data_IF_828549376253
#
_entry.id   IF_828549376253
#
_cell.length_a   1.000
_cell.length_b   1.000
_cell.length_c   1.000
_cell.angle_alpha   90.00
_cell.angle_beta   90.00
_cell.angle_gamma   90.00
#
_symmetry.space_group_name_H-M   'P 1'
#
loop_
_entity.id
_entity.type
_entity.pdbx_description
1 polymer ?
#
# COMPACT_ATOMS: atom_id res chain seq x y z
N UNK A 1 21.25 -22.73 14.27
CA UNK A 1 20.61 -21.63 14.70
C UNK A 1 19.54 -21.78 13.38
N UNK A 2 18.73 -22.39 12.84
CA UNK A 2 17.60 -22.10 11.75
C UNK A 2 16.31 -22.19 12.81
N UNK A 3 16.32 -20.52 13.51
CA UNK A 3 14.90 -19.89 13.96
C UNK A 3 14.08 -19.96 12.54
N UNK A 4 12.44 -20.63 13.44
CA UNK A 4 11.49 -20.04 11.98
C UNK A 4 11.72 -18.28 11.97
N UNK A 5 12.26 -18.13 10.27
CA UNK A 5 12.21 -17.42 9.81
C UNK A 5 11.01 -16.90 9.29
N UNK A 6 9.79 -17.28 9.74
CA UNK A 6 8.15 -17.01 8.65
C UNK A 6 8.41 -15.32 9.24
N UNK A 7 8.56 -15.01 10.21
CA UNK A 7 8.41 -13.44 10.44
C UNK A 7 9.11 -12.88 9.55
N UNK A 8 10.14 -13.11 8.61
CA UNK A 8 10.71 -12.32 7.48
C UNK A 8 9.40 -12.53 6.19
N UNK A 9 9.01 -13.34 6.14
CA UNK A 9 7.99 -13.79 4.88
C UNK A 9 6.60 -12.86 5.32
N UNK A 10 6.40 -12.76 6.83
CA UNK A 10 5.44 -11.18 6.95
C UNK A 10 5.42 -10.40 6.61
N UNK A 11 6.88 -10.21 6.71
CA UNK A 11 7.51 -8.94 6.32
C UNK A 11 7.49 -8.49 4.87
N UNK A 12 7.84 -9.20 4.09
CA UNK A 12 7.58 -9.14 2.77
C UNK A 12 6.80 -9.59 2.40
N UNK A 13 5.28 -10.16 2.55
CA UNK A 13 3.96 -10.01 2.02
C UNK A 13 3.52 -8.42 2.86
N UNK A 14 3.57 -8.03 3.78
CA UNK A 14 3.26 -6.54 4.20
C UNK A 14 3.82 -5.51 3.62
N UNK A 15 5.09 -5.79 2.95
CA UNK A 15 5.91 -4.75 2.34
C UNK A 15 4.78 -5.26 0.81
N UNK A 16 4.74 -5.96 0.03
CA UNK A 16 4.17 -6.43 -1.03
C UNK A 16 2.70 -5.81 -1.19
N UNK A 17 1.93 -6.16 0.17
CA UNK A 17 0.79 -5.22 0.42
C UNK A 17 0.65 -4.04 0.16
N UNK A 18 1.13 -3.67 1.46
CA UNK A 18 1.00 -1.95 1.34
C UNK A 18 1.77 -1.30 -0.18
N UNK A 19 3.11 -2.03 -0.58
CA UNK A 19 3.55 -1.66 -1.79
C UNK A 19 2.82 -1.72 -2.83
N UNK A 20 1.68 -2.39 -2.84
CA UNK A 20 0.77 -2.44 -4.22
C UNK A 20 -0.68 -1.90 -4.07
N UNK A 21 -0.67 -0.70 -2.93
CA UNK A 21 -2.10 -0.73 -2.24
C UNK A 21 -2.29 0.67 -3.23
N UNK A 22 -1.27 1.92 -2.72
CA UNK A 22 -1.23 2.98 -3.65
C UNK A 22 -1.58 2.78 -5.35
N UNK A 23 -0.67 2.14 -5.93
CA UNK A 23 -1.31 1.71 -7.15
C UNK A 23 -2.91 1.01 -7.76
N UNK A 24 -2.92 0.28 -7.11
CA UNK A 24 -4.57 -0.22 -7.25
C UNK A 24 -5.58 0.44 -6.69
N UNK A 25 -5.11 1.59 -6.03
CA UNK A 25 -5.99 2.87 -5.39
C UNK A 25 -6.30 3.15 -6.54
N UNK A 26 -5.06 3.96 -7.40
CA UNK A 26 -4.74 5.01 -8.71
C UNK A 26 -5.56 4.13 -9.54
N UNK A 27 -5.76 2.55 -10.22
CA UNK A 27 -6.25 2.60 -11.28
C UNK A 27 -7.80 1.83 -10.71
N UNK A 28 -7.87 1.41 -9.36
CA UNK A 28 -9.65 1.49 -8.85
C UNK A 28 -10.10 2.86 -9.50
N UNK A 29 -9.42 4.35 -8.91
CA UNK A 29 -10.28 5.40 -9.28
C UNK A 29 -10.20 6.12 -10.40
N UNK A 30 -9.42 5.32 -11.21
CA UNK A 30 -9.66 5.97 -12.95
C UNK A 30 -10.42 4.88 -13.73
N UNK A 31 -10.68 3.87 -13.43
CA UNK A 31 -11.29 2.89 -13.54
C UNK A 31 -13.08 3.45 -13.53
N UNK A 32 -13.24 3.56 -11.92
CA UNK A 32 -14.27 4.47 -11.33
C UNK A 32 -14.52 5.86 -11.84
N UNK A 33 -13.97 6.35 -12.88
CA UNK A 33 -14.37 7.25 -14.12
C UNK A 33 -13.37 8.68 -13.77
N UNK A 34 -12.11 8.21 -12.88
CA UNK A 34 -11.22 9.31 -12.46
C UNK A 34 -11.87 10.42 -11.93
N UNK A 35 -13.28 11.02 -11.07
CA UNK A 35 -14.54 11.77 -10.84
C UNK A 35 -13.74 12.04 -9.14
N UNK A 36 -13.87 13.20 -8.52
CA UNK A 36 -13.39 13.44 -7.21
C UNK A 36 -14.24 12.19 -6.59
N UNK A 37 -15.39 11.94 -7.25
CA UNK A 37 -16.17 11.16 -6.71
C UNK A 37 -16.01 9.30 -6.70
N UNK A 38 -15.05 8.75 -7.48
CA UNK A 38 -14.51 8.03 -7.97
C UNK A 38 -13.74 7.69 -6.47
N UNK A 39 -12.90 8.78 -5.72
CA UNK A 39 -12.27 8.84 -5.02
C UNK A 39 -12.71 8.59 -3.57
N UNK A 40 -13.62 9.01 -3.64
CA UNK A 40 -14.62 8.75 -2.00
C UNK A 40 -15.35 7.40 -2.57
N UNK A 41 -15.61 6.69 -3.60
CA UNK A 41 -16.11 4.91 -4.14
C UNK A 41 -14.71 4.49 -3.42
N UNK A 42 -13.54 4.30 -3.75
CA UNK A 42 -12.19 3.70 -3.51
C UNK A 42 -12.18 3.97 -2.06
N UNK A 43 -11.71 5.09 -1.09
CA UNK A 43 -11.91 4.75 0.21
C UNK A 43 -12.82 4.21 0.90
N UNK A 44 -14.10 4.01 0.08
CA UNK A 44 -15.55 3.84 0.74
C UNK A 44 -14.89 2.31 0.74
N UNK A 45 -14.45 1.75 -0.65
CA UNK A 45 -14.26 0.09 -0.84
C UNK A 45 -12.92 -0.37 -0.07
N UNK A 46 -11.73 0.57 0.72
CA UNK A 46 -11.12 0.29 1.70
C UNK A 46 -11.81 0.31 2.39
N UNK A 47 -12.47 1.01 2.86
CA UNK A 47 -12.93 0.92 4.18
C UNK A 47 -13.61 -0.56 4.48
N UNK A 48 -14.65 -1.01 3.16
CA UNK A 48 -15.34 -1.85 3.90
C UNK A 48 -14.43 -3.16 3.79
N UNK A 49 -13.64 -3.74 3.07
CA UNK A 49 -12.19 -4.02 3.41
C UNK A 49 -11.51 -4.26 4.27
N UNK A 50 -11.39 -3.08 4.83
CA UNK A 50 -10.26 -3.08 6.71
C UNK A 50 -11.60 -3.65 7.43
N UNK A 51 -13.04 -3.10 7.24
CA UNK A 51 -13.83 -3.96 8.13
C UNK A 51 -14.19 -5.34 8.29
N UNK A 52 -14.00 -6.09 7.02
CA UNK A 52 -14.13 -7.73 6.96
C UNK A 52 -12.89 -8.18 7.47
N UNK A 53 -11.34 -7.44 6.99
CA UNK A 53 -10.48 -8.19 7.53
C UNK A 53 -10.10 -7.97 8.78
N UNK A 54 -9.89 -6.27 9.54
CA UNK A 54 -9.53 -6.23 10.99
C UNK A 54 -10.36 -6.97 12.02
N UNK A 55 -12.46 -6.91 11.27
CA UNK A 55 -12.89 -7.32 12.63
C UNK A 55 -13.36 -8.26 12.56
N UNK A 56 -14.20 -9.03 11.32
CA UNK A 56 -14.19 -10.52 11.18
C UNK A 56 -13.43 -11.28 11.34
N UNK A 57 -12.30 -11.62 10.43
CA UNK A 57 -11.34 -12.24 10.81
C UNK A 57 -10.87 -12.43 12.22
N UNK A 58 -10.29 -11.74 13.08
CA UNK A 58 -9.99 -12.11 14.06
C UNK A 58 -11.47 -12.04 15.32
N UNK A 59 -12.47 -11.83 15.15
CA UNK A 59 -13.85 -12.22 15.75
C UNK A 59 -13.80 -13.68 15.49
N UNK A 60 -13.77 -14.30 14.28
CA UNK A 60 -13.94 -15.34 13.60
C UNK A 60 -13.08 -16.41 14.50
N UNK A 61 -11.57 -16.27 14.46
CA UNK A 61 -10.95 -16.66 15.40
C UNK A 61 -11.68 -16.85 16.89
N UNK A 62 -11.51 -15.88 17.24
CA UNK A 62 -12.33 -16.17 18.80
C UNK A 62 -13.28 -16.35 19.18
N UNK A 63 -14.28 -16.86 18.48
CA UNK A 63 -15.54 -17.17 18.22
C UNK A 63 -15.29 -18.65 18.23
N UNK A 64 -14.42 -19.39 17.13
CA UNK A 64 -14.26 -20.51 17.14
C UNK A 64 -13.22 -21.64 18.06
N UNK A 65 -12.78 -20.82 19.17
CA UNK A 65 -12.05 -21.05 20.33
C UNK A 65 -10.63 -21.34 19.88
N UNK A 66 -9.82 -20.82 18.62
CA UNK A 66 -8.90 -20.81 18.09
C UNK A 66 -7.86 -20.53 19.04
N UNK A 67 -8.95 -18.89 19.16
CA UNK A 67 -7.18 -17.94 20.04
C UNK A 67 -8.41 -17.49 21.08
N UNK A 68 -7.83 -17.43 22.37
CA UNK A 68 -8.30 -16.93 23.74
C UNK A 68 -8.32 -15.36 24.18
N UNK A 69 -9.83 -15.44 24.07
CA UNK A 69 -9.65 -13.40 24.21
C UNK A 69 -8.56 -13.41 25.45
N UNK A 70 -8.28 -11.91 25.27
CA UNK A 70 -7.13 -10.92 26.05
C UNK A 70 -7.74 -10.48 26.84
N UNK A 71 -6.97 -10.34 28.05
CA UNK A 71 -7.61 -9.65 28.81
C UNK A 71 -7.62 -7.85 28.47
N UNK A 72 -8.92 -7.53 28.45
CA UNK A 72 -9.36 -6.32 28.14
C UNK A 72 -9.13 -5.10 28.98
N UNK A 73 -7.55 -5.20 28.83
CA UNK A 73 -6.87 -3.70 29.49
C UNK A 73 -7.55 -2.34 29.24
N UNK A 74 -8.01 -1.06 29.51
CA UNK A 74 -7.93 0.11 28.76
C UNK A 74 -7.25 0.30 28.60
N UNK A 75 -5.50 0.63 28.62
CA UNK A 75 -4.85 1.22 28.04
C UNK A 75 -4.23 0.47 26.48
N UNK A 76 -4.54 -1.06 26.47
CA UNK A 76 -4.19 -1.90 25.66
C UNK A 76 -5.29 -1.35 24.61
N UNK A 77 -6.90 -1.26 24.61
CA UNK A 77 -8.02 -1.43 23.54
C UNK A 77 -7.29 0.22 23.33
N UNK A 78 -7.24 1.60 24.09
CA UNK A 78 -6.87 2.74 23.77
C UNK A 78 -5.70 2.91 22.76
N UNK A 79 -4.80 2.36 23.16
CA UNK A 79 -3.77 2.52 21.98
C UNK A 79 -3.66 1.82 20.75
N UNK A 80 -4.41 0.70 20.95
CA UNK A 80 -5.00 -0.12 19.54
C UNK A 80 -6.57 0.53 18.93
N UNK A 81 -7.33 1.17 19.56
CA UNK A 81 -7.72 2.53 18.74
C UNK A 81 -7.43 3.51 18.02
N UNK A 82 -5.83 4.04 19.26
CA UNK A 82 -5.50 4.77 18.52
C UNK A 82 -4.19 4.91 17.32
N UNK A 83 -3.94 3.76 17.56
CA UNK A 83 -3.53 2.99 15.66
C UNK A 83 -4.37 2.95 15.13
N UNK A 84 -5.50 2.38 15.02
CA UNK A 84 -6.74 2.38 13.90
C UNK A 84 -6.78 3.68 13.84
N UNK A 85 -6.95 4.51 14.57
CA UNK A 85 -7.28 6.01 14.03
C UNK A 85 -6.70 6.62 13.01
N UNK A 86 -4.84 6.30 13.51
CA UNK A 86 -3.75 6.92 12.85
C UNK A 86 -3.48 5.95 11.44
N UNK A 87 -4.02 5.28 11.00
CA UNK A 87 -4.01 4.53 9.76
C UNK A 87 -5.17 4.36 9.20
N UNK A 88 -6.43 4.91 9.48
CA UNK A 88 -7.51 5.27 8.68
C UNK A 88 -7.08 6.81 8.17
N UNK A 89 -6.43 7.82 8.88
CA UNK A 89 -5.78 9.41 8.74
C UNK A 89 -5.11 9.04 7.69
N UNK A 90 -4.18 7.92 7.81
CA UNK A 90 -3.07 7.76 6.43
C UNK A 90 -3.50 7.64 5.58
N UNK A 91 -4.70 6.50 5.14
CA UNK A 91 -5.17 6.20 3.92
C UNK A 91 -5.73 7.15 3.52
N UNK A 92 -6.63 8.00 4.15
CA UNK A 92 -7.64 9.45 3.73
C UNK A 92 -6.50 10.26 3.43
N UNK A 93 -5.32 10.43 3.94
CA UNK A 93 -4.09 11.45 3.75
C UNK A 93 -3.46 11.29 2.29
N UNK A 94 -3.65 9.60 1.86
CA UNK A 94 -2.57 9.06 0.46
C UNK A 94 -3.48 9.67 -0.73
N UNK A 95 -5.06 9.50 -0.40
CA UNK A 95 -6.13 9.97 -1.16
C UNK A 95 -5.60 11.43 -1.62
N UNK A 96 -6.49 11.96 -1.03
CA UNK A 96 -5.51 13.61 -0.66
C UNK A 96 -4.87 14.31 -1.25
N UNK A 97 -3.60 13.39 -0.55
CA UNK A 97 -2.26 13.94 -1.43
C UNK A 97 -2.25 13.81 -3.14
N UNK A 98 -2.93 13.05 -3.57
CA UNK A 98 -2.77 12.54 -4.59
C UNK A 98 -3.96 13.46 -5.63
N UNK A 99 -5.02 13.76 -4.75
CA UNK A 99 -5.86 14.92 -4.89
C UNK A 99 -5.15 15.99 -5.43
N UNK A 100 -4.46 16.37 -4.57
CA UNK A 100 -3.92 17.65 -4.77
C UNK A 100 -2.59 17.20 -5.99
N UNK A 101 -1.94 16.69 -5.62
CA UNK A 101 -1.02 16.27 -6.47
C UNK A 101 -1.63 16.42 -8.70
N UNK A 102 -2.69 15.70 -8.61
CA UNK A 102 -3.41 16.14 -9.71
C UNK A 102 -3.81 17.25 -10.00
N UNK A 103 -4.03 18.22 -9.62
CA UNK A 103 -4.37 19.36 -9.10
C UNK A 103 -3.42 20.05 -9.48
N UNK A 104 -2.06 20.44 -9.12
CA UNK A 104 -1.36 21.36 -9.37
C UNK A 104 -0.44 20.71 -10.51
N UNK A 105 -0.03 19.50 -10.94
CA UNK A 105 -0.50 18.87 -12.24
C UNK A 105 -1.23 19.63 -13.52
N UNK A 106 -2.51 19.72 -13.05
CA UNK A 106 -3.02 20.37 -14.25
C UNK A 106 -2.58 22.08 -14.09
N UNK A 107 -2.66 22.59 -12.90
CA UNK A 107 -2.58 24.08 -13.06
C UNK A 107 -0.83 24.68 -13.74
N UNK A 108 -0.09 23.39 -13.42
CA UNK A 108 1.09 23.85 -14.39
C UNK A 108 0.98 23.18 -15.46
N UNK A 109 0.43 22.01 -16.36
CA UNK A 109 0.14 21.77 -17.33
C UNK A 109 0.85 20.85 -17.65
N UNK A 110 1.21 19.65 -16.46
CA UNK A 110 2.27 18.78 -16.28
C UNK A 110 1.19 17.50 -17.03
N UNK A 111 1.70 16.30 -16.75
CA UNK A 111 1.11 15.19 -16.89
C UNK A 111 0.38 14.79 -15.38
N UNK A 112 -0.57 14.45 -15.34
CA UNK A 112 -1.13 14.44 -13.83
C UNK A 112 -0.63 13.15 -13.35
N UNK A 113 0.30 12.52 -14.04
CA UNK A 113 0.91 11.28 -13.60
C UNK A 113 2.26 11.66 -13.08
N UNK A 114 3.04 12.67 -13.25
CA UNK A 114 4.24 13.37 -12.97
C UNK A 114 4.24 13.18 -11.61
N UNK A 115 3.14 13.83 -10.75
CA UNK A 115 3.11 13.98 -9.62
C UNK A 115 2.73 12.68 -8.44
N UNK A 116 2.22 11.48 -9.39
CA UNK A 116 1.72 10.86 -8.51
C UNK A 116 2.90 9.96 -8.01
N UNK A 117 3.92 9.55 -9.11
CA UNK A 117 5.35 8.62 -9.04
C UNK A 117 6.05 8.94 -7.68
N UNK A 118 5.63 10.39 -6.74
CA UNK A 118 6.75 10.61 -5.53
C UNK A 118 5.67 10.32 -4.56
N UNK A 119 4.13 10.42 -4.39
CA UNK A 119 3.32 10.09 -3.25
C UNK A 119 3.47 9.30 -2.74
N UNK A 120 3.80 7.82 -3.01
CA UNK A 120 3.75 6.40 -2.49
C UNK A 120 5.35 6.09 -1.77
N UNK A 121 6.43 6.44 -2.54
CA UNK A 121 7.86 6.63 -2.12
C UNK A 121 7.92 7.62 -1.09
N UNK A 122 7.98 9.06 -1.23
CA UNK A 122 8.06 9.99 -0.08
C UNK A 122 7.35 9.34 1.22
N UNK A 123 5.55 8.71 0.88
CA UNK A 123 5.21 8.16 2.27
C UNK A 123 6.42 7.08 2.73
N UNK A 124 6.32 5.99 2.03
CA UNK A 124 7.20 4.98 2.78
C UNK A 124 8.70 4.84 2.76
N UNK A 125 9.21 6.15 2.24
CA UNK A 125 10.58 6.29 2.68
C UNK A 125 10.49 7.23 4.61
N UNK A 126 9.63 8.11 4.68
CA UNK A 126 9.32 8.60 5.36
C UNK A 126 8.47 7.73 6.78
N UNK A 127 7.67 7.31 6.44
CA UNK A 127 7.17 6.26 7.74
C UNK A 127 8.44 5.78 8.53
N UNK A 128 9.60 4.92 8.04
CA UNK A 128 10.30 4.23 8.68
C UNK A 128 11.38 5.18 9.33
N UNK A 129 11.35 6.43 9.05
CA UNK A 129 12.24 7.53 9.80
C UNK A 129 11.40 8.05 11.11
N UNK A 130 10.01 8.28 10.55
CA UNK A 130 8.92 8.27 11.89
C UNK A 130 9.27 7.77 12.84
N UNK A 131 8.63 6.32 12.58
CA UNK A 131 9.02 5.77 13.62
C UNK A 131 10.05 5.24 14.00
N UNK A 132 11.41 5.21 13.31
CA UNK A 132 12.43 5.65 14.66
C UNK A 132 12.28 6.39 15.31
N UNK A 133 11.85 7.80 14.89
CA UNK A 133 12.26 9.35 15.50
C UNK A 133 11.13 8.80 16.92
N UNK A 134 10.28 8.42 17.16
CA UNK A 134 8.98 8.51 17.90
C UNK A 134 9.45 6.94 18.93
N UNK A 135 10.00 6.24 18.20
CA UNK A 135 10.66 5.43 18.92
C UNK A 135 12.02 5.72 19.73
N UNK A 136 12.54 6.75 19.32
CA UNK A 136 13.53 6.89 20.06
C UNK A 136 13.48 7.92 21.53
N UNK A 137 11.92 8.65 21.24
CA UNK A 137 11.56 9.49 22.31
C UNK A 137 10.32 8.87 23.35
N UNK A 138 9.59 7.98 22.62
CA UNK A 138 8.17 7.03 23.22
C UNK A 138 8.94 5.57 23.95
N UNK A 139 8.91 5.86 25.00
CA UNK A 139 9.40 4.02 25.77
C UNK A 139 8.15 4.31 26.95
N UNK A 140 6.41 3.83 26.17
CA UNK A 140 6.01 3.28 27.56
C UNK A 140 6.16 2.36 28.15
N UNK A 141 6.13 2.06 29.18
CA UNK A 141 5.77 1.65 30.47
C UNK A 141 4.61 0.98 30.96
N UNK A 142 4.65 0.37 31.95
CA UNK A 142 3.15 -0.28 32.20
C UNK A 142 2.40 0.53 33.15
N UNK A 143 2.90 1.63 33.79
CA UNK A 143 2.52 2.25 34.86
C UNK A 143 1.80 4.06 34.25
N UNK A 144 2.58 4.22 33.72
CA UNK A 144 2.79 5.60 32.49
C UNK A 144 3.01 5.35 30.98
N UNK A 145 1.65 5.28 30.29
CA UNK A 145 1.68 5.34 28.88
C UNK A 145 2.63 6.07 27.94
N UNK A 146 2.60 7.50 28.59
CA UNK A 146 3.12 8.82 28.34
C UNK A 146 4.75 8.64 28.75
N UNK A 147 5.34 7.61 28.61
CA UNK A 147 6.81 8.13 28.90
C UNK A 147 8.35 8.54 28.24
N UNK A 148 8.25 9.50 28.02
CA UNK A 148 8.77 10.25 27.11
C UNK A 148 10.38 10.59 27.04
N UNK A 149 11.46 9.23 27.16
CA UNK A 149 13.14 9.71 27.68
C UNK A 149 13.63 9.15 26.39
N UNK A 150 14.91 10.01 26.19
CA UNK A 150 15.66 10.04 25.47
C UNK A 150 16.99 9.55 26.17
N UNK A 151 16.55 8.08 26.18
CA UNK A 151 17.58 7.35 27.20
C UNK A 151 19.08 7.12 26.42
N UNK A 152 19.39 7.18 24.61
CA UNK A 152 20.96 7.50 24.76
C UNK A 152 20.66 8.37 23.05
N UNK A 153 21.11 8.87 22.25
CA UNK A 153 20.93 9.66 21.55
C UNK A 153 22.03 8.52 20.66
N UNK A 154 21.07 8.07 19.40
CA UNK A 154 21.59 7.05 18.41
C UNK A 154 23.22 7.57 18.01
N UNK A 155 23.94 6.75 18.08
CA UNK A 155 25.37 6.63 17.70
C UNK A 155 25.51 6.65 15.86
N UNK A 156 26.17 7.73 15.58
CA UNK A 156 26.50 7.92 13.88
C UNK A 156 25.85 7.13 12.96
N UNK A 157 25.90 5.88 13.51
CA UNK A 157 25.10 4.78 12.60
C UNK A 157 24.08 4.81 11.98
N UNK A 158 23.12 5.30 13.09
CA UNK A 158 21.40 5.78 12.63
C UNK A 158 21.39 6.95 11.60
N UNK A 159 22.02 7.92 11.67
CA UNK A 159 22.48 9.06 10.86
C UNK A 159 22.39 8.70 9.37
N UNK A 160 23.68 7.85 9.11
CA UNK A 160 23.95 7.35 8.42
C UNK A 160 23.42 6.23 7.61
N UNK A 161 22.46 5.49 8.32
CA UNK A 161 21.33 4.69 7.80
C UNK A 161 20.26 5.11 7.37
N UNK A 162 19.67 6.49 7.77
CA UNK A 162 18.75 7.26 7.56
C UNK A 162 19.61 8.27 6.11
N UNK A 163 20.57 9.03 5.92
CA UNK A 163 21.68 8.99 4.81
C UNK A 163 21.19 7.92 3.27
N UNK A 164 21.38 6.66 3.71
CA UNK A 164 21.67 5.29 2.94
C UNK A 164 20.04 5.48 2.55
N UNK A 165 19.42 5.27 3.58
CA UNK A 165 17.62 5.02 2.91
C UNK A 165 16.78 6.23 1.92
N UNK A 166 17.46 7.64 2.42
CA UNK A 166 17.20 8.47 1.80
C UNK A 166 17.77 8.53 0.08
N UNK A 167 19.13 8.39 0.66
CA UNK A 167 19.80 8.16 -1.29
C UNK A 167 19.23 6.98 -1.89
N UNK A 168 18.71 5.89 -1.39
CA UNK A 168 18.08 4.77 -2.07
C UNK A 168 16.65 5.44 -2.85
N UNK A 169 16.24 5.60 -1.42
CA UNK A 169 14.34 6.13 -2.12
C UNK A 169 14.94 6.86 -3.06
N UNK A 170 15.64 7.86 -3.06
CA UNK A 170 16.05 8.88 -4.17
C UNK A 170 16.33 8.11 -5.75
N UNK A 171 17.65 7.21 -5.40
CA UNK A 171 18.12 6.79 -6.52
C UNK A 171 16.57 5.73 -7.28
N UNK A 172 15.69 5.16 -6.68
CA UNK A 172 14.40 4.38 -7.09
C UNK A 172 13.50 5.00 -8.16
N UNK A 173 13.62 6.47 -7.18
CA UNK A 173 12.76 7.89 -7.35
C UNK A 173 12.94 8.12 -9.06
N UNK A 174 14.22 8.44 -8.28
CA UNK A 174 15.20 9.44 -9.68
C UNK A 174 15.02 8.24 -11.35
N UNK A 175 15.23 6.66 -10.56
CA UNK A 175 15.56 6.13 -12.14
C UNK A 175 14.08 5.90 -12.49
N UNK A 176 13.23 5.61 -11.70
CA UNK A 176 11.61 5.91 -12.20
C UNK A 176 11.16 6.70 -13.16
N UNK A 177 11.71 8.04 -12.66
CA UNK A 177 11.28 9.40 -13.58
C UNK A 177 12.25 9.34 -14.64
N UNK A 178 13.16 8.43 -14.87
CA UNK A 178 14.28 8.68 -16.61
C UNK A 178 13.75 7.19 -16.72
N UNK A 179 13.14 6.16 -16.20
CA UNK A 179 12.37 5.39 -17.17
C UNK A 179 11.08 6.04 -17.91
N UNK A 180 10.17 6.96 -16.91
CA UNK A 180 9.09 7.28 -17.71
C UNK A 180 9.32 8.38 -17.99
N UNK A 181 9.96 9.39 -18.52
CA UNK A 181 10.13 10.44 -19.22
C UNK A 181 10.99 10.09 -20.00
N UNK A 182 11.47 8.94 -20.74
CA UNK A 182 11.66 8.64 -22.16
C UNK A 182 10.29 8.68 -23.01
N UNK A 183 10.23 9.45 -24.13
CA UNK A 183 8.88 9.39 -24.94
C UNK A 183 8.82 7.62 -25.44
N UNK A 184 8.46 6.73 -25.10
CA UNK A 184 8.04 5.94 -25.12
C UNK A 184 8.40 5.11 -26.47
N UNK A 185 9.52 4.53 -27.14
CA UNK A 185 9.57 3.43 -28.08
C UNK A 185 8.45 2.87 -27.56
N UNK A 186 7.40 3.09 -29.35
CA UNK A 186 6.55 2.21 -29.00
C UNK A 186 6.87 0.55 -29.31
N UNK A 187 6.50 -0.43 -27.90
CA UNK A 187 6.17 -1.40 -28.24
C UNK A 187 5.32 -2.27 -28.82
N UNK A 188 5.76 -3.08 -30.46
CA UNK A 188 4.62 -2.84 -31.31
C UNK A 188 3.15 -3.54 -30.54
N UNK A 189 2.31 -3.10 -30.73
CA UNK A 189 1.15 -3.72 -30.77
C UNK A 189 0.68 -5.22 -31.88
N UNK A 190 0.16 -6.28 -31.00
CA UNK A 190 -0.03 -7.50 -31.33
C UNK A 190 0.26 -8.90 -31.86
N UNK A 191 0.20 -9.99 -31.14
CA UNK A 191 -0.61 -11.14 -31.66
C UNK A 191 -1.91 -11.89 -30.74
N UNK A 192 -2.31 -12.09 -31.21
CA UNK A 192 -4.07 -12.67 -30.92
C UNK A 192 -3.90 -13.94 -30.32
N UNK A 193 -4.13 -14.63 -29.33
CA UNK A 193 -4.13 -15.79 -29.17
C UNK A 193 -5.32 -16.92 -29.10
N UNK A 194 -5.56 -16.87 -30.61
CA UNK A 194 -6.36 -18.26 -30.72
C UNK A 194 -7.73 -18.23 -30.39
N UNK A 195 -8.90 -17.94 -31.37
CA UNK A 195 -10.51 -17.99 -31.32
C UNK A 195 -10.31 -19.74 -31.42
N UNK A 196 -10.59 -20.05 -30.86
CA UNK A 196 -11.55 -22.04 -31.00
C UNK A 196 -12.25 -21.77 -32.08
N UNK A 197 -11.84 -22.23 -33.09
CA UNK A 197 -12.68 -22.17 -33.99
C UNK A 197 -12.85 -24.49 -34.13
N UNK A 198 -13.90 -24.22 -34.46
CA UNK A 198 -15.00 -25.49 -34.86
C UNK A 198 -14.81 -27.21 -34.30
N UNK A 199 -15.75 -27.58 -33.93
CA UNK A 199 -16.30 -29.27 -34.65
C UNK A 199 -17.34 -29.13 -34.85
N UNK A 200 -17.69 -29.33 -36.58
CA UNK A 200 -18.65 -29.24 -37.85
C UNK A 200 -19.34 -30.63 -37.56
N UNK A 201 -20.89 -30.55 -37.14
CA UNK A 201 -21.72 -32.17 -37.62
C UNK A 201 -21.41 -32.31 -38.72
N UNK A 202 -21.89 -33.37 -39.27
CA UNK A 202 -22.05 -33.77 -40.75
C UNK A 202 -23.26 -34.08 -41.41
N UNK A 203 -23.17 -33.50 -42.64
CA UNK A 203 -24.35 -33.20 -43.59
C UNK A 203 -23.41 -33.20 -44.78
N UNK A 204 -23.50 -34.35 -45.65
CA UNK A 204 -24.54 -35.06 -46.25
C UNK A 204 -23.42 -34.91 -48.09
N UNK A 205 -23.64 -36.02 -48.75
CA UNK A 205 -23.38 -35.26 -50.28
C UNK A 205 -24.80 -35.85 -51.02
N UNK A 206 -25.06 -35.30 -52.00
CA UNK A 206 -25.89 -35.82 -52.84
C UNK A 206 -25.28 -35.89 -54.17
N UNK A 207 -26.02 -36.95 -55.24
CA UNK A 207 -25.62 -36.82 -56.42
C UNK A 207 -24.85 -37.24 -57.35
N UNK A 208 -24.28 -38.64 -58.31
CA UNK A 208 -24.41 -38.54 -59.27
C UNK A 208 -24.89 -39.98 -60.20
N UNK A 209 -25.43 -39.41 -61.31
CA UNK A 209 -26.67 -40.10 -62.35
C UNK A 209 -27.88 -41.18 -62.01
#
# INVERSE_FOLDING_TARGET
MSGDKTWLLYVLLAGLSWGTYVPLIFYGGTELGGKPSARLMAILCVGIAYFVIAVLFPLGLFLSGKEQWPEMRTNGLLFSGLAGVAGAVGAICVIFATKAAVAAAKGEGLDPSTFKMYIAPLIFSLAPLINVLVSLVWHPNTETAFHFELKSLPGWKLWVGVLLVAAGTFLVLFSKEESEGKPKAAAPSAAPAVAATSAPAPTEPPAKS
#
